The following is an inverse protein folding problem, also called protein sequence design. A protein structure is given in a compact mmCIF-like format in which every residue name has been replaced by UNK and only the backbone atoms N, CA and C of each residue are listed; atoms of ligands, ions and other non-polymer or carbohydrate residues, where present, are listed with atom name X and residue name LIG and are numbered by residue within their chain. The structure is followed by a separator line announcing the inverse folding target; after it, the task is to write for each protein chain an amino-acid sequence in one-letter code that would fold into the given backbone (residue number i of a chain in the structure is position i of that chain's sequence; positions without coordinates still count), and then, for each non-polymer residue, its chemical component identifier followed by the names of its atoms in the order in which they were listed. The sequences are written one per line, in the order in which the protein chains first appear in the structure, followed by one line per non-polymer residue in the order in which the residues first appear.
data_IF_535425716792
#
_entry.id   IF_535425716792
#
_cell.length_a   1.000
_cell.length_b   1.000
_cell.length_c   1.000
_cell.angle_alpha   90.00
_cell.angle_beta   90.00
_cell.angle_gamma   90.00
#
_symmetry.space_group_name_H-M   'P 1'
#
loop_
_entity.id
_entity.type
_entity.pdbx_description
1 polymer ?
#
# COMPACT_ATOMS: atom_id res chain seq x y z
N UNK A 1 7.71 20.00 -3.74
CA UNK A 1 6.68 20.72 -3.38
C UNK A 1 5.45 20.18 -2.65
N UNK A 2 5.24 20.84 -1.45
CA UNK A 2 3.85 20.74 -0.56
C UNK A 2 2.66 20.83 -1.28
N UNK A 3 1.84 19.86 -1.32
CA UNK A 3 0.55 19.69 -1.69
C UNK A 3 -0.45 20.43 -0.72
N UNK A 4 -1.10 21.70 -1.31
CA UNK A 4 -1.44 22.26 -0.05
C UNK A 4 -2.71 21.63 0.82
N UNK A 5 -3.90 20.48 0.16
CA UNK A 5 -4.61 19.54 1.06
C UNK A 5 -3.77 18.91 1.87
N UNK A 6 -2.29 18.95 1.95
CA UNK A 6 -1.69 17.80 2.56
C UNK A 6 -1.26 18.18 4.09
N UNK A 7 -1.26 19.70 4.06
CA UNK A 7 -0.66 20.63 5.27
C UNK A 7 -2.39 21.05 6.18
N UNK A 8 -3.17 20.94 5.99
CA UNK A 8 -4.66 21.12 6.59
C UNK A 8 -4.80 19.88 7.21
N UNK A 9 -5.81 20.01 8.24
CA UNK A 9 -6.45 19.22 9.25
C UNK A 9 -5.80 18.12 9.41
N UNK A 10 -6.89 16.74 9.84
CA UNK A 10 -6.05 16.08 10.65
C UNK A 10 -4.83 15.45 9.95
N UNK A 11 -5.21 15.19 8.58
CA UNK A 11 -3.95 14.24 8.12
C UNK A 11 -2.77 15.60 8.06
N UNK A 12 -3.18 17.17 7.98
CA UNK A 12 -1.60 17.69 8.25
C UNK A 12 -0.87 17.42 9.59
N UNK A 13 -1.91 16.99 10.35
CA UNK A 13 -1.30 17.23 11.97
C UNK A 13 -0.63 15.98 12.04
N UNK A 14 -1.10 14.92 11.59
CA UNK A 14 -0.24 13.64 11.62
C UNK A 14 0.86 13.54 11.45
N UNK A 15 0.78 14.26 9.74
CA UNK A 15 2.12 14.23 8.96
C UNK A 15 3.10 14.90 9.15
N UNK A 16 2.66 16.73 10.48
CA UNK A 16 3.69 16.93 10.79
C UNK A 16 4.51 16.68 11.99
N UNK A 17 3.71 15.35 12.94
CA UNK A 17 4.04 14.78 14.06
C UNK A 17 4.83 13.90 13.34
N UNK A 18 4.77 13.15 12.45
CA UNK A 18 5.02 11.80 11.87
C UNK A 18 6.35 12.59 10.99
N UNK A 19 6.91 13.79 11.20
CA UNK A 19 7.77 14.54 10.24
C UNK A 19 9.24 13.67 9.88
N UNK A 20 9.60 13.39 10.85
CA UNK A 20 11.03 12.59 11.15
C UNK A 20 10.85 11.11 10.55
N UNK A 21 9.73 10.37 10.20
CA UNK A 21 10.03 9.66 9.76
C UNK A 21 9.52 9.29 8.81
N UNK A 22 8.67 10.11 8.31
CA UNK A 22 7.73 10.40 6.71
C UNK A 22 9.50 10.82 5.81
N UNK A 23 10.09 11.82 6.52
CA UNK A 23 11.57 11.99 5.82
C UNK A 23 12.44 10.76 5.50
N UNK A 24 12.36 10.12 6.87
CA UNK A 24 13.39 8.78 6.50
C UNK A 24 12.51 7.50 5.60
N UNK A 25 11.07 7.60 5.74
CA UNK A 25 10.65 6.74 4.50
C UNK A 25 10.90 6.95 3.15
N UNK A 26 11.11 8.77 2.94
CA UNK A 26 11.05 9.37 1.32
C UNK A 26 12.83 9.33 0.96
N UNK A 27 13.47 9.36 1.97
CA UNK A 27 14.96 9.35 1.45
C UNK A 27 15.57 8.28 1.95
N UNK A 28 15.23 6.93 2.12
CA UNK A 28 15.17 5.66 1.54
C UNK A 28 15.64 5.34 0.39
N UNK A 29 17.23 4.54 0.59
CA UNK A 29 18.08 4.10 -0.58
C UNK A 29 17.03 3.66 -1.19
N UNK A 30 15.83 2.39 -1.09
CA UNK A 30 15.36 2.00 -2.26
C UNK A 30 14.07 2.85 -2.59
N UNK A 31 13.84 3.92 -2.27
CA UNK A 31 13.08 5.25 -2.78
C UNK A 31 13.57 5.59 -3.36
N UNK A 32 14.90 6.36 -3.52
CA UNK A 32 15.62 6.83 -3.99
C UNK A 32 16.24 6.63 -5.68
N UNK A 33 16.69 4.81 -5.12
CA UNK A 33 16.81 4.09 -6.58
C UNK A 33 15.41 3.88 -7.44
N UNK A 34 14.17 3.51 -6.61
CA UNK A 34 13.39 3.42 -7.71
C UNK A 34 13.11 4.68 -8.64
N UNK A 35 13.48 6.19 -7.64
CA UNK A 35 12.76 7.12 -8.46
C UNK A 35 13.64 7.61 -9.33
N UNK A 36 15.10 7.53 -9.14
CA UNK A 36 16.20 7.27 -10.17
C UNK A 36 16.21 6.32 -11.44
N UNK A 37 15.80 4.98 -11.21
CA UNK A 37 15.94 4.06 -12.01
C UNK A 37 17.09 3.28 -11.97
N UNK A 38 17.59 3.48 -10.99
CA UNK A 38 18.98 2.66 -10.51
C UNK A 38 18.38 1.02 -9.33
N UNK A 39 17.22 1.22 -8.67
CA UNK A 39 16.73 -0.23 -8.23
C UNK A 39 17.40 -1.09 -8.85
N UNK A 40 17.64 -2.10 -8.42
CA UNK A 40 18.20 -3.63 -8.79
C UNK A 40 16.93 -4.44 -9.04
N UNK A 41 16.94 -4.94 -10.12
CA UNK A 41 16.04 -6.01 -10.35
C UNK A 41 15.43 -6.88 -9.38
N UNK A 42 16.43 -7.02 -8.95
CA UNK A 42 15.57 -8.71 -7.66
C UNK A 42 15.47 -7.59 -6.64
N UNK A 43 15.48 -6.59 -5.99
CA UNK A 43 14.42 -5.21 -5.40
C UNK A 43 13.33 -5.77 -5.67
N UNK A 44 13.17 -5.30 -6.91
CA UNK A 44 12.18 -4.85 -7.20
C UNK A 44 11.16 -5.55 -7.54
N UNK A 45 11.63 -7.00 -7.71
CA UNK A 45 10.77 -8.54 -7.82
C UNK A 45 10.43 -8.64 -6.85
N UNK A 46 10.90 -8.34 -5.69
CA UNK A 46 10.53 -8.81 -4.08
C UNK A 46 9.84 -7.57 -3.83
N UNK A 47 9.87 -6.31 -4.00
CA UNK A 47 8.98 -5.19 -3.74
C UNK A 47 7.21 -5.72 -4.48
N UNK A 48 7.85 -5.87 -5.46
CA UNK A 48 6.34 -6.78 -6.15
C UNK A 48 5.42 -7.81 -5.09
N UNK A 49 6.34 -9.24 -4.91
CA UNK A 49 5.69 -9.86 -4.23
C UNK A 49 5.13 -9.37 -2.98
N UNK A 50 6.13 -8.41 -1.73
CA UNK A 50 5.47 -7.92 -1.27
C UNK A 50 4.64 -7.14 -0.78
N UNK A 51 4.22 -6.51 -1.90
CA UNK A 51 2.91 -5.61 -1.93
C UNK A 51 1.67 -6.55 -2.54
N UNK A 52 1.75 -7.80 -3.17
CA UNK A 52 0.49 -8.76 -3.19
C UNK A 52 0.35 -9.37 -1.45
N UNK A 53 1.32 -9.64 -1.17
CA UNK A 53 0.98 -9.61 0.59
C UNK A 53 0.31 -8.81 1.40
N UNK A 54 0.92 -7.47 0.97
CA UNK A 54 0.68 -6.13 1.91
C UNK A 54 -1.05 -6.40 1.26
N UNK A 55 -1.50 -5.96 0.54
CA UNK A 55 -2.47 -5.53 -0.02
C UNK A 55 -3.72 -6.66 0.52
N UNK A 56 -3.51 -8.02 0.70
CA UNK A 56 -3.87 -8.78 1.50
C UNK A 56 -4.58 -8.95 2.93
N UNK A 57 -3.52 -8.53 3.53
CA UNK A 57 -3.50 -7.71 4.88
C UNK A 57 -4.48 -6.70 4.94
N UNK A 58 -4.07 -5.41 3.88
CA UNK A 58 -4.50 -4.21 4.32
C UNK A 58 -6.15 -4.44 4.17
N UNK A 59 -6.32 -5.25 2.72
CA UNK A 59 -8.04 -5.54 3.28
C UNK A 59 -8.49 -6.16 4.28
N UNK A 60 -7.67 -7.20 4.75
CA UNK A 60 -7.98 -7.95 6.08
C UNK A 60 -7.99 -6.60 7.19
N UNK A 61 -7.66 -5.60 7.25
CA UNK A 61 -7.82 -4.66 8.53
C UNK A 61 -8.88 -3.97 8.16
N UNK A 62 -8.94 -3.38 6.98
CA UNK A 62 -10.95 -2.99 6.41
C UNK A 62 -11.79 -4.04 6.99
N UNK A 63 -11.63 -5.39 6.59
CA UNK A 63 -12.29 -6.14 7.03
C UNK A 63 -12.65 -6.05 8.75
N UNK A 64 -11.77 -6.31 9.53
CA UNK A 64 -11.73 -5.49 11.03
C UNK A 64 -12.18 -4.53 11.37
N UNK A 65 -11.73 -3.33 10.49
CA UNK A 65 -12.39 -2.05 10.85
C UNK A 65 -13.92 -2.06 10.80
N UNK A 66 -14.60 -2.65 9.68
CA UNK A 66 -16.26 -3.07 9.28
C UNK A 66 -17.18 -3.64 10.31
N UNK A 67 -15.79 -4.53 11.25
CA UNK A 67 -16.50 -4.88 12.17
C UNK A 67 -16.73 -4.45 13.54
N UNK A 68 -16.09 -3.07 13.46
CA UNK A 68 -15.78 -2.45 14.66
C UNK A 68 -16.77 -1.16 14.63
N UNK A 69 -16.98 -0.66 13.50
CA UNK A 69 -18.23 0.32 13.21
C UNK A 69 -19.29 0.34 13.77
N UNK A 70 -19.87 1.51 14.59
CA UNK A 70 -21.10 1.17 14.84
C UNK A 70 -22.74 1.60 13.90
N UNK A 71 -22.04 2.39 13.19
CA UNK A 71 -23.42 2.98 11.86
C UNK A 71 -22.93 1.89 10.46
N UNK A 72 -24.46 1.80 10.13
CA UNK A 72 -24.73 1.10 8.63
C UNK A 72 -23.95 1.92 7.65
N UNK A 73 -23.74 3.17 7.33
CA UNK A 73 -23.21 4.24 6.66
C UNK A 73 -21.33 4.34 6.80
N UNK A 74 -21.23 4.16 8.13
CA UNK A 74 -19.66 3.97 8.06
C UNK A 74 -19.62 2.25 7.57
N UNK A 75 -20.28 1.65 8.12
CA UNK A 75 -19.50 0.11 8.17
C UNK A 75 -19.63 -0.16 6.13
N UNK A 76 -20.60 0.83 5.33
CA UNK A 76 -20.48 0.11 3.64
C UNK A 76 -19.60 1.25 3.10
N UNK A 77 -19.20 2.40 4.17
CA UNK A 77 -17.91 3.27 3.36
C UNK A 77 -16.64 2.50 3.64
N UNK A 78 -16.47 1.63 5.05
CA UNK A 78 -15.78 0.68 5.14
C UNK A 78 -15.14 -0.34 4.02
N UNK A 79 -16.26 -1.06 3.94
CA UNK A 79 -16.59 -1.85 3.07
C UNK A 79 -15.93 -1.61 1.63
N UNK A 80 -16.39 -0.87 1.03
CA UNK A 80 -16.23 -0.32 -0.37
C UNK A 80 -14.78 0.06 -0.11
N UNK A 81 -14.05 0.55 0.41
CA UNK A 81 -12.56 0.66 0.50
C UNK A 81 -12.24 -0.63 0.38
N UNK A 82 -12.71 -1.68 1.43
CA UNK A 82 -11.85 -2.81 1.23
C UNK A 82 -12.38 -3.53 -0.15
N UNK A 83 -13.11 -3.50 -0.70
CA UNK A 83 -13.65 -3.96 -1.95
C UNK A 83 -12.79 -3.24 -3.24
N UNK A 84 -12.68 -1.96 -3.18
CA UNK A 84 -11.46 -1.37 -4.07
C UNK A 84 -9.68 -1.78 -3.93
N UNK A 85 -9.54 -2.32 -2.60
CA UNK A 85 -8.34 -3.17 -2.47
C UNK A 85 -8.56 -4.37 -3.44
N UNK A 86 -9.14 -5.30 -2.60
CA UNK A 86 -9.27 -6.94 -3.63
C UNK A 86 -9.68 -6.63 -5.08
N UNK A 87 -10.02 -5.30 -6.00
CA UNK A 87 -10.04 -5.12 -6.91
C UNK A 87 -8.77 -4.65 -7.28
N UNK A 88 -8.25 -4.39 -6.39
CA UNK A 88 -6.75 -4.02 -7.17
C UNK A 88 -5.91 -4.89 -7.50
N UNK A 89 -6.28 -6.81 -6.21
CA UNK A 89 -5.53 -7.90 -6.69
C UNK A 89 -4.86 -8.38 -7.93
N UNK A 90 -6.29 -8.98 -8.60
CA UNK A 90 -5.89 -8.84 -10.28
C UNK A 90 -5.20 -8.06 -11.11
N UNK A 91 -5.54 -7.04 -10.69
CA UNK A 91 -4.75 -5.94 -11.53
C UNK A 91 -3.15 -6.29 -11.32
N UNK A 92 -3.04 -6.20 -10.17
CA UNK A 92 -1.07 -6.28 -9.15
C UNK A 92 -0.78 -7.95 -10.12
N UNK A 93 -1.45 -9.16 -10.03
CA UNK A 93 -1.39 -10.35 -10.26
C UNK A 93 -1.01 -10.13 -11.61
N UNK A 94 -1.83 -9.36 -12.93
CA UNK A 94 -1.22 -9.52 -14.15
C UNK A 94 0.07 -8.89 -14.65
N UNK A 95 0.23 -7.46 -13.06
CA UNK A 95 1.52 -7.20 -13.50
C UNK A 95 2.68 -7.77 -13.26
N UNK A 96 2.52 -8.55 -12.28
CA UNK A 96 3.44 -9.75 -11.88
C UNK A 96 4.03 -10.80 -12.75
N UNK A 97 2.71 -11.15 -13.21
CA UNK A 97 2.97 -12.21 -14.52
C UNK A 97 3.93 -11.72 -15.46
N UNK A 98 4.09 -10.45 -15.89
CA UNK A 98 4.55 -9.76 -16.81
C UNK A 98 6.13 -9.85 -16.38
N UNK A 99 6.48 -9.78 -15.28
CA UNK A 99 7.54 -10.04 -14.69
C UNK A 99 7.83 -11.31 -14.36
N UNK A 100 7.03 -12.28 -15.07
CA UNK A 100 7.29 -13.92 -14.70
C UNK A 100 6.78 -14.25 -13.48
N UNK A 101 6.47 -13.87 -12.59
CA UNK A 101 6.60 -13.88 -10.83
C UNK A 101 4.94 -14.29 -10.85
N UNK A 102 4.69 -16.02 -10.52
CA UNK A 102 3.20 -16.12 -10.92
C UNK A 102 2.66 -16.40 -9.06
N UNK A 103 0.84 -16.22 -9.08
CA UNK A 103 0.49 -15.73 -7.84
C UNK A 103 0.47 -16.87 -6.81
N UNK A 104 1.15 -18.08 -7.40
CA UNK A 104 1.58 -19.02 -6.22
C UNK A 104 2.34 -19.02 -5.86
N UNK A 105 3.31 -18.28 -6.59
CA UNK A 105 4.54 -17.72 -5.50
C UNK A 105 4.79 -17.08 -5.01
N UNK A 106 3.96 -15.77 -5.04
CA UNK A 106 3.97 -14.97 -3.99
C UNK A 106 3.17 -15.31 -3.02
N UNK A 107 2.14 -16.32 -2.85
CA UNK A 107 1.18 -16.32 -1.54
C UNK A 107 1.87 -17.28 -0.77
N UNK A 108 3.31 -17.99 -1.58
CA UNK A 108 3.87 -18.81 -0.59
C UNK A 108 5.24 -18.24 0.16
N UNK A 109 5.41 -16.70 -0.10
CA UNK A 109 6.29 -16.02 0.36
C UNK A 109 6.07 -15.54 1.78
N UNK A 110 6.81 -15.59 2.89
CA UNK A 110 6.49 -15.06 4.12
C UNK A 110 6.25 -13.55 4.19
#
# INVERSE_FOLDING_TARGET
MIIPAFSHGLYGRLRQLAAADWQHYVAHPFVQQLAEGTLAESAFRRDLTQDYLFLIHFARSYALLVSKLRTLPEMRAAAASMNAILNELPLHVGYCAQWGISEQEMATQP
#
